data_IF_508655920226
#
_entry.id   IF_508655920226
#
_cell.length_a   1.000
_cell.length_b   1.000
_cell.length_c   1.000
_cell.angle_alpha   90.00
_cell.angle_beta   90.00
_cell.angle_gamma   90.00
#
_symmetry.space_group_name_H-M   'P 1'
#
loop_
_entity.id
_entity.type
_entity.pdbx_description
1 polymer ?
#
# COMPACT_ATOMS: atom_id res chain seq x y z
N UNK A 1 13.88 33.54 6.55
CA UNK A 1 14.01 32.51 5.54
C UNK A 1 13.53 31.09 6.00
N UNK A 2 12.44 31.12 5.69
CA UNK A 2 11.21 30.13 5.98
C UNK A 2 11.33 29.03 4.92
N UNK A 3 11.62 27.89 5.69
CA UNK A 3 11.65 26.42 5.06
C UNK A 3 10.74 26.17 4.79
N UNK A 4 10.78 25.71 2.90
CA UNK A 4 9.48 25.80 2.28
C UNK A 4 9.32 23.98 2.68
N UNK A 5 8.99 23.50 3.36
CA UNK A 5 8.64 22.04 3.73
C UNK A 5 7.91 21.45 2.24
N UNK A 6 9.03 20.77 1.74
CA UNK A 6 8.38 19.86 0.78
C UNK A 6 7.32 19.14 0.88
N UNK A 7 5.77 19.09 0.73
CA UNK A 7 4.99 18.43 1.06
C UNK A 7 4.65 17.69 0.28
N UNK A 8 5.38 16.58 -0.11
CA UNK A 8 4.97 15.57 -0.52
C UNK A 8 3.70 14.57 -0.33
N UNK A 9 2.49 15.35 -1.49
CA UNK A 9 1.27 14.29 -1.61
C UNK A 9 0.65 13.76 -1.35
N UNK A 10 0.88 13.29 -0.24
CA UNK A 10 -0.36 12.58 0.51
C UNK A 10 -1.52 12.98 1.11
N UNK A 11 -0.82 14.15 1.80
CA UNK A 11 -2.35 14.92 2.97
C UNK A 11 -3.27 15.24 1.54
N UNK A 12 -3.62 15.27 0.44
CA UNK A 12 -4.42 15.51 -0.35
C UNK A 12 -4.78 14.01 -1.07
N UNK A 13 -4.05 12.87 -1.12
CA UNK A 13 -5.07 11.66 -0.97
C UNK A 13 -5.86 11.02 -0.35
N UNK A 14 -6.47 10.30 -0.78
CA UNK A 14 -7.90 9.49 -0.12
C UNK A 14 -7.42 7.99 -0.75
N UNK A 15 -7.59 6.75 -0.24
CA UNK A 15 -7.62 5.78 -0.98
C UNK A 15 -9.16 5.19 -0.44
N UNK A 16 -10.12 5.33 -1.35
CA UNK A 16 -11.21 4.61 -1.42
C UNK A 16 -11.28 3.03 -0.85
N UNK A 17 -12.10 2.56 -0.30
CA UNK A 17 -12.32 0.81 -0.15
C UNK A 17 -12.55 0.21 -1.50
N UNK A 18 -12.44 0.77 -2.72
CA UNK A 18 -12.19 0.08 -3.82
C UNK A 18 -11.17 0.25 -4.84
N UNK A 19 -10.13 1.48 -3.98
CA UNK A 19 -8.83 1.06 -4.56
C UNK A 19 -7.95 0.18 -3.78
N UNK A 20 -8.19 0.21 -2.73
CA UNK A 20 -7.57 -0.93 -1.93
C UNK A 20 -7.98 -2.26 -1.74
N UNK A 21 -9.00 -2.61 -2.26
CA UNK A 21 -9.54 -3.81 -2.96
C UNK A 21 -8.96 -4.31 -4.35
N UNK A 22 -8.56 -3.02 -5.31
CA UNK A 22 -7.94 -2.91 -6.43
C UNK A 22 -6.76 -3.42 -6.32
N UNK A 23 -5.81 -2.69 -5.38
CA UNK A 23 -4.50 -3.19 -4.78
C UNK A 23 -4.62 -4.46 -4.54
N UNK A 24 -5.04 -5.26 -4.12
CA UNK A 24 -4.81 -6.42 -3.27
C UNK A 24 -5.08 -7.73 -4.32
N UNK A 25 -5.97 -7.37 -5.28
CA UNK A 25 -6.32 -7.85 -6.09
C UNK A 25 -4.83 -8.37 -7.03
N UNK A 26 -4.61 -6.65 -7.69
CA UNK A 26 -3.93 -6.78 -8.99
C UNK A 26 -1.88 -6.84 -8.07
N UNK A 27 -1.85 -6.14 -7.05
CA UNK A 27 -0.26 -6.62 -6.45
C UNK A 27 -0.03 -8.07 -6.40
N UNK A 28 1.24 -8.23 -6.87
CA UNK A 28 1.75 -10.12 -6.32
C UNK A 28 2.16 -9.82 -5.09
N UNK A 29 1.61 -11.13 -4.40
CA UNK A 29 2.50 -11.57 -2.83
C UNK A 29 3.50 -11.74 -3.21
N UNK A 30 4.75 -11.64 -2.05
CA UNK A 30 5.75 -11.82 -2.41
C UNK A 30 6.30 -12.57 -1.12
N UNK A 31 7.63 -13.29 -0.74
CA UNK A 31 8.34 -13.66 0.77
C UNK A 31 8.97 -12.29 1.15
N UNK A 32 8.93 -12.56 2.26
CA UNK A 32 9.62 -11.09 3.25
C UNK A 32 10.78 -10.56 2.72
N UNK A 33 11.73 -11.90 2.36
CA UNK A 33 13.39 -11.60 1.56
C UNK A 33 13.17 -11.28 0.26
N UNK A 34 12.10 -11.59 -0.21
CA UNK A 34 11.58 -10.85 -1.88
C UNK A 34 11.29 -9.10 -1.68
N UNK A 35 10.40 -9.12 -0.71
CA UNK A 35 10.13 -7.68 -0.19
C UNK A 35 11.20 -6.83 0.18
N UNK A 36 11.91 -7.33 1.38
CA UNK A 36 13.37 -6.84 1.42
C UNK A 36 13.68 -6.84 0.45
N UNK A 37 14.45 -6.82 -0.58
CA UNK A 37 15.44 -6.67 -1.51
C UNK A 37 14.16 -5.67 -2.52
N UNK A 38 13.04 -5.98 -3.00
CA UNK A 38 12.62 -4.94 -3.97
C UNK A 38 11.87 -4.18 -3.38
N UNK A 39 11.16 -4.12 -2.18
CA UNK A 39 10.12 -2.73 -1.85
C UNK A 39 10.99 -1.31 -1.92
N UNK A 40 10.37 -0.30 -2.72
CA UNK A 40 10.57 1.34 -1.82
C UNK A 40 9.29 1.50 -0.95
N UNK A 41 9.79 1.84 0.17
CA UNK A 41 9.31 2.11 1.53
C UNK A 41 9.39 3.75 1.62
N UNK A 42 8.52 4.16 0.67
CA UNK A 42 8.67 5.79 1.16
C UNK A 42 7.84 6.05 2.55
N UNK A 43 7.90 7.45 2.84
CA UNK A 43 7.18 7.44 4.32
C UNK A 43 5.85 7.74 4.30
N UNK A 44 5.55 8.31 2.86
CA UNK A 44 4.17 8.39 3.06
C UNK A 44 3.38 7.03 2.78
N UNK A 45 2.18 7.07 3.70
CA UNK A 45 1.49 5.61 3.71
C UNK A 45 0.17 5.61 4.09
N UNK A 46 -0.53 4.78 3.53
CA UNK A 46 -2.01 4.99 4.07
C UNK A 46 -2.69 3.39 4.39
N UNK A 47 -3.50 3.33 5.48
CA UNK A 47 -3.77 2.29 6.48
C UNK A 47 -5.43 2.47 6.64
N UNK A 48 -5.55 1.25 6.96
CA UNK A 48 -7.27 1.25 7.31
C UNK A 48 -7.03 0.06 7.61
N UNK A 49 -8.55 -0.53 7.67
CA UNK A 49 -8.86 -2.12 7.91
C UNK A 49 -9.73 -2.88 6.70
N UNK A 50 -9.71 -3.94 6.07
CA UNK A 50 -10.59 -4.77 5.85
C UNK A 50 -11.48 -5.70 6.11
N UNK A 51 -12.28 -6.28 5.41
CA UNK A 51 -13.07 -7.54 5.72
C UNK A 51 -12.35 -8.32 4.78
N UNK A 52 -11.88 -9.57 4.61
CA UNK A 52 -11.65 -10.81 3.71
C UNK A 52 -12.41 -11.92 4.14
N UNK A 53 -13.12 -12.77 3.35
CA UNK A 53 -13.32 -14.00 3.84
C UNK A 53 -14.30 -13.97 5.16
N UNK A 54 -14.61 -12.89 5.81
CA UNK A 54 -15.19 -13.09 7.44
C UNK A 54 -14.08 -12.42 8.38
N UNK A 55 -13.23 -12.41 8.10
CA UNK A 55 -11.80 -12.12 9.20
C UNK A 55 -11.37 -10.30 8.78
N UNK A 56 -10.76 -10.25 10.11
CA UNK A 56 -10.31 -8.22 9.81
C UNK A 56 -8.84 -8.36 9.75
N UNK A 57 -8.62 -7.90 8.52
CA UNK A 57 -7.09 -7.43 8.63
C UNK A 57 -6.95 -6.09 8.48
N UNK A 58 -5.61 -5.59 9.05
CA UNK A 58 -5.24 -4.36 9.07
C UNK A 58 -4.49 -4.08 7.91
N UNK A 59 -4.65 -3.01 6.91
CA UNK A 59 -3.45 -2.95 5.71
C UNK A 59 -2.64 -1.52 6.15
N UNK A 60 -1.79 -1.83 5.37
CA UNK A 60 -1.00 -0.37 4.87
C UNK A 60 -0.36 -0.64 3.75
N UNK A 61 -0.29 0.24 2.57
CA UNK A 61 -0.10 0.59 1.39
C UNK A 61 1.09 1.71 1.73
N UNK A 62 2.22 2.02 1.08
CA UNK A 62 3.12 3.28 0.62
C UNK A 62 2.71 4.13 -0.86
N UNK A 63 3.06 4.98 -1.02
CA UNK A 63 2.83 5.45 -2.21
C UNK A 63 4.14 4.97 -3.39
N UNK A 64 5.06 4.24 -2.94
CA UNK A 64 5.94 3.54 -3.91
C UNK A 64 5.04 2.26 -4.10
N UNK A 65 4.01 1.74 -3.92
CA UNK A 65 3.36 0.50 -4.29
C UNK A 65 3.73 -0.55 -3.31
N UNK A 66 4.27 -0.18 -2.24
CA UNK A 66 4.96 -1.39 -1.02
C UNK A 66 3.51 -1.47 -0.46
N UNK A 67 3.05 -3.06 -0.08
CA UNK A 67 2.07 -3.34 0.78
C UNK A 67 1.85 -4.04 1.66
N UNK A 68 0.89 -4.10 2.88
CA UNK A 68 1.11 -5.15 3.84
C UNK A 68 -0.25 -5.21 4.19
N UNK A 69 -0.65 -6.50 4.51
CA UNK A 69 -2.43 -7.12 5.19
C UNK A 69 -1.87 -8.11 6.20
N UNK A 70 -2.23 -7.54 7.29
CA UNK A 70 -1.90 -8.51 8.56
C UNK A 70 -3.16 -8.78 9.42
N UNK A 71 -3.42 -10.45 9.45
CA UNK A 71 -4.73 -10.48 9.62
C UNK A 71 -4.53 -10.14 11.55
N UNK A 72 -5.75 -9.57 11.90
CA UNK A 72 -5.75 -9.15 13.20
C UNK A 72 -5.83 -10.23 14.02
N UNK A 73 -6.26 -11.27 13.71
CA UNK A 73 -6.16 -12.39 14.44
C UNK A 73 -5.17 -13.16 14.72
N UNK A 74 -3.91 -13.48 13.82
CA UNK A 74 -2.88 -13.80 14.23
C UNK A 74 -1.73 -13.10 14.40
N UNK A 75 -1.65 -12.06 14.15
CA UNK A 75 -0.72 -11.08 13.57
C UNK A 75 0.10 -11.47 12.33
N UNK A 76 -0.23 -12.47 11.51
CA UNK A 76 0.10 -12.93 10.68
C UNK A 76 0.23 -11.49 8.91
N UNK A 77 1.51 -11.33 8.68
CA UNK A 77 1.88 -10.22 7.88
C UNK A 77 1.75 -10.75 6.66
N UNK A 78 1.14 -10.18 5.58
CA UNK A 78 1.37 -10.78 4.28
C UNK A 78 1.84 -9.60 3.54
N UNK A 79 2.77 -9.51 2.20
CA UNK A 79 3.68 -8.95 1.47
C UNK A 79 3.67 -8.55 0.36
N UNK A 80 3.03 -7.27 -0.06
CA UNK A 80 2.82 -6.95 -1.72
C UNK A 80 3.65 -6.20 -2.36
N UNK A 81 3.85 -6.46 -3.66
CA UNK A 81 4.52 -5.29 -4.44
C UNK A 81 3.67 -5.53 -5.63
N UNK A 82 3.31 -3.69 -5.94
CA UNK A 82 3.07 -3.37 -7.01
C UNK A 82 3.91 -3.03 -8.11
N UNK A 83 4.08 -4.01 -8.85
CA UNK A 83 4.47 -4.01 -10.21
C UNK A 83 3.75 -3.79 -11.26
N UNK A 84 4.77 -3.29 -12.37
CA UNK A 84 3.71 -2.29 -13.75
C UNK A 84 2.06 -2.45 -13.58
N UNK A 85 1.59 -3.74 -12.84
CA UNK A 85 0.32 -3.92 -13.33
C UNK A 85 -0.36 -2.92 -12.49
N UNK A 86 -0.41 -2.40 -11.52
CA UNK A 86 -0.81 -1.46 -10.85
C UNK A 86 -0.93 -0.11 -11.59
N UNK A 87 0.50 0.06 -11.73
CA UNK A 87 0.35 1.62 -12.46
C UNK A 87 -0.87 2.04 -13.34
N UNK A 88 -1.37 0.84 -14.02
CA UNK A 88 -2.56 1.22 -14.61
C UNK A 88 -3.78 1.15 -13.63
N UNK A 89 -3.84 0.33 -12.66
CA UNK A 89 -4.82 0.07 -12.36
C UNK A 89 -5.43 1.57 -10.97
N UNK A 90 -3.81 2.09 -10.25
CA UNK A 90 -4.04 2.83 -9.50
C UNK A 90 -2.89 4.21 -9.56
N UNK A 91 -3.42 4.74 -10.72
CA UNK A 91 -2.68 6.11 -11.42
C UNK A 91 -2.48 7.14 -9.67
N UNK A 92 -3.63 6.98 -9.27
CA UNK A 92 -3.50 8.42 -8.22
C UNK A 92 -1.84 7.83 -6.73
N UNK A 93 -2.29 6.46 -6.72
CA UNK A 93 -0.80 6.11 -6.13
C UNK A 93 0.73 6.51 -6.56
N UNK A 94 0.84 6.85 -7.95
CA UNK A 94 1.56 6.55 -8.54
C UNK A 94 1.98 7.78 -9.00
N UNK A 95 1.39 9.21 -8.49
CA UNK A 95 1.98 10.54 -8.54
C UNK A 95 2.08 11.13 -10.06
N UNK A 96 1.67 10.59 -11.28
CA UNK A 96 1.35 10.92 -11.89
C UNK A 96 0.56 12.60 -12.65
#
# INVERSE_FOLDING_TARGET
MDNAADTMGCETLSLTPKDVATYFSSAKEVSAATFHAESIILPCSFSGTLMKGGAKYAWRIHAAGAGYLTAEATGQTQRFLCQAACEKALPALMGQ
#
